data_IF_537371344222
#
_entry.id   IF_537371344222
#
_cell.length_a   1.000
_cell.length_b   1.000
_cell.length_c   1.000
_cell.angle_alpha   90.00
_cell.angle_beta   90.00
_cell.angle_gamma   90.00
#
_symmetry.space_group_name_H-M   'P 1'
#
loop_
_entity.id
_entity.type
_entity.pdbx_description
1 polymer ?
#
# COMPACT_ATOMS: atom_id res chain seq x y z
N UNK A 1 14.68 -11.55 15.26
CA UNK A 1 13.86 -10.91 13.64
C UNK A 1 14.34 -11.70 12.92
N UNK A 2 13.65 -11.99 11.86
CA UNK A 2 13.60 -12.86 10.71
C UNK A 2 13.84 -12.02 9.52
N UNK A 3 15.34 -12.54 8.89
CA UNK A 3 15.55 -11.41 8.05
C UNK A 3 15.12 -11.92 6.42
N UNK A 4 14.06 -11.32 5.77
CA UNK A 4 13.30 -11.79 4.59
C UNK A 4 13.88 -12.73 3.66
N UNK A 5 15.62 -12.30 3.54
CA UNK A 5 16.31 -12.78 2.27
C UNK A 5 17.68 -13.62 2.37
N UNK A 6 18.50 -14.15 2.04
CA UNK A 6 19.70 -14.39 1.65
C UNK A 6 20.48 -13.56 1.61
N UNK A 7 21.72 -13.71 2.76
CA UNK A 7 22.39 -12.75 2.43
C UNK A 7 22.93 -12.36 0.93
N UNK A 8 23.06 -13.66 0.42
CA UNK A 8 23.87 -13.28 -1.47
C UNK A 8 22.28 -12.27 -2.23
N UNK A 9 21.47 -12.95 -2.07
CA UNK A 9 20.02 -12.11 -2.58
C UNK A 9 20.61 -10.51 -2.03
N UNK A 10 20.41 -10.35 -0.71
CA UNK A 10 20.74 -8.93 -0.70
C UNK A 10 22.12 -7.81 -1.21
N UNK A 11 23.20 -9.15 -1.46
CA UNK A 11 23.75 -8.43 -2.28
C UNK A 11 23.45 -8.03 -3.18
N UNK A 12 22.97 -9.11 -4.42
CA UNK A 12 22.26 -8.56 -5.24
C UNK A 12 21.42 -7.60 -6.02
N UNK A 13 20.62 -7.70 -4.37
CA UNK A 13 19.41 -6.25 -5.00
C UNK A 13 19.90 -5.37 -4.29
N UNK A 14 21.36 -4.93 -3.84
CA UNK A 14 22.10 -3.62 -3.03
C UNK A 14 21.24 -3.24 -1.85
N UNK A 15 20.78 -3.92 -1.11
CA UNK A 15 20.11 -3.78 0.10
C UNK A 15 21.14 -3.82 1.33
N UNK A 16 21.50 -2.46 1.86
CA UNK A 16 22.05 -1.67 2.87
C UNK A 16 21.68 -2.34 4.42
N UNK A 17 22.55 -2.56 4.70
CA UNK A 17 22.27 -2.75 6.52
C UNK A 17 21.46 -1.56 7.36
N UNK A 18 20.06 -2.09 7.93
CA UNK A 18 19.56 -0.75 7.93
C UNK A 18 18.34 0.04 7.08
N UNK A 19 18.40 -0.32 6.00
CA UNK A 19 17.31 0.14 4.85
C UNK A 19 16.16 -0.82 5.19
N UNK A 20 15.32 0.21 5.64
CA UNK A 20 13.82 -1.01 5.63
C UNK A 20 12.99 -1.63 4.18
N UNK A 21 13.09 -2.24 3.82
CA UNK A 21 12.43 -2.82 2.82
C UNK A 21 11.51 -2.77 2.48
N UNK A 22 10.38 -1.99 1.61
CA UNK A 22 9.46 -1.16 1.63
C UNK A 22 8.72 -1.38 0.33
N UNK A 23 7.56 -2.52 0.34
CA UNK A 23 6.76 -3.25 -1.17
C UNK A 23 5.47 -2.38 -0.94
N UNK A 24 5.19 -1.64 -2.49
CA UNK A 24 4.01 -1.00 -2.62
C UNK A 24 3.14 -2.05 -3.53
N UNK A 25 1.91 -2.14 -3.29
CA UNK A 25 1.23 -3.11 -3.84
C UNK A 25 0.31 -2.24 -4.35
N UNK A 26 -0.48 -1.96 -5.65
CA UNK A 26 -1.41 -1.42 -6.27
C UNK A 26 -3.09 -2.05 -5.78
N UNK A 27 -3.86 -1.77 -5.26
CA UNK A 27 -5.47 -1.84 -4.50
C UNK A 27 -6.36 -2.28 -5.36
N UNK A 28 -7.13 -2.51 -5.59
CA UNK A 28 -8.29 -2.50 -6.63
C UNK A 28 -9.70 -3.04 -5.77
N UNK A 29 -10.26 -2.20 -5.35
CA UNK A 29 -11.48 -2.09 -4.49
C UNK A 29 -12.86 -1.37 -5.11
N UNK A 30 -14.14 -2.62 -4.96
CA UNK A 30 -15.07 -2.15 -5.72
C UNK A 30 -16.40 -1.90 -4.85
N UNK A 31 -17.33 -1.72 -4.75
CA UNK A 31 -19.01 -1.44 -4.14
C UNK A 31 -18.46 -1.35 -2.83
N UNK A 32 -19.27 -2.19 -1.76
CA UNK A 32 -19.12 -1.27 -0.42
C UNK A 32 -17.92 -1.38 0.44
N UNK A 33 -16.96 -2.08 -0.14
CA UNK A 33 -15.63 -2.08 0.29
C UNK A 33 -14.62 -0.80 0.44
N UNK A 34 -15.00 -0.37 -1.03
CA UNK A 34 -14.77 0.51 -2.02
C UNK A 34 -14.89 2.25 -1.06
N UNK A 35 -16.36 1.95 -0.34
CA UNK A 35 -17.43 2.98 0.10
C UNK A 35 -16.67 3.01 1.57
N UNK A 36 -16.82 2.12 2.03
CA UNK A 36 -15.69 1.86 3.73
C UNK A 36 -15.02 2.16 3.21
N UNK A 37 -14.04 1.69 2.35
CA UNK A 37 -12.65 2.53 2.42
C UNK A 37 -12.27 3.83 2.53
N UNK A 38 -13.23 4.80 1.94
CA UNK A 38 -13.39 6.10 1.45
C UNK A 38 -13.47 7.06 2.63
N UNK A 39 -14.59 6.39 3.62
CA UNK A 39 -14.91 7.06 4.61
C UNK A 39 -13.90 6.96 6.08
N UNK A 40 -14.01 5.55 6.03
CA UNK A 40 -12.78 5.70 7.07
C UNK A 40 -11.46 5.42 6.68
N UNK A 41 -10.60 5.15 5.72
CA UNK A 41 -9.23 4.91 5.51
C UNK A 41 -8.58 5.95 5.17
N UNK A 42 -7.94 6.72 5.67
CA UNK A 42 -6.77 7.69 5.41
C UNK A 42 -5.86 7.24 5.29
N UNK A 43 -4.81 8.50 4.49
CA UNK A 43 -3.41 8.27 4.70
C UNK A 43 -2.90 7.92 5.94
N UNK A 44 -1.83 6.53 5.89
CA UNK A 44 -0.74 5.97 6.96
C UNK A 44 -1.76 5.27 8.24
N UNK A 45 -3.03 5.07 7.63
CA UNK A 45 -3.90 4.04 8.27
C UNK A 45 -3.54 2.19 8.28
N UNK A 46 -3.37 1.48 9.32
CA UNK A 46 -3.54 0.21 9.19
C UNK A 46 -4.22 -0.43 8.90
N UNK A 47 -3.89 -1.11 7.58
CA UNK A 47 -5.29 -1.67 7.22
C UNK A 47 -4.78 -3.40 6.61
N UNK A 48 -5.82 -4.78 7.23
CA UNK A 48 -5.72 -5.92 6.66
C UNK A 48 -6.42 -6.04 5.45
N UNK A 49 -5.51 -7.03 4.61
CA UNK A 49 -6.27 -6.93 3.08
C UNK A 49 -6.39 -8.54 2.47
N UNK A 50 -7.45 -8.78 2.57
CA UNK A 50 -7.80 -10.19 1.94
C UNK A 50 -8.44 -10.35 0.48
N UNK A 51 -7.45 -10.37 -0.48
CA UNK A 51 -7.70 -10.38 -1.93
C UNK A 51 -7.62 -11.63 -2.72
N UNK A 52 -7.19 -11.22 -3.74
CA UNK A 52 -6.74 -12.29 -5.16
C UNK A 52 -5.52 -11.27 -6.07
N UNK A 53 -4.66 -11.80 -6.38
CA UNK A 53 -3.77 -11.23 -7.21
C UNK A 53 -4.15 -11.39 -8.33
N UNK A 54 -4.81 -10.34 -9.40
CA UNK A 54 -4.67 -10.89 -10.75
C UNK A 54 -3.56 -9.45 -11.50
N UNK A 55 -3.61 -9.73 -12.88
CA UNK A 55 -2.95 -9.25 -14.09
C UNK A 55 -3.69 -8.34 -14.97
N UNK A 56 -3.36 -6.99 -15.25
CA UNK A 56 -3.99 -6.50 -15.70
C UNK A 56 -3.18 -5.96 -16.90
N UNK A 57 -3.94 -6.59 -18.13
CA UNK A 57 -2.36 -6.39 -19.66
C UNK A 57 -3.11 -4.87 -20.01
N UNK A 58 -2.58 -4.24 -20.97
CA UNK A 58 -3.07 -3.34 -21.76
C UNK A 58 -1.88 -3.08 -22.96
N UNK A 59 -2.30 -2.15 -23.80
CA UNK A 59 -1.50 -1.93 -25.13
C UNK A 59 -0.71 -0.64 -24.76
N UNK A 60 0.50 0.06 -24.47
CA UNK A 60 0.92 1.50 -23.97
C UNK A 60 0.57 2.03 -25.57
N UNK A 61 0.19 3.19 -25.47
CA UNK A 61 -0.72 3.88 -26.13
C UNK A 61 0.92 4.44 -27.64
N UNK A 62 1.93 4.61 -27.48
CA UNK A 62 2.61 5.28 -27.98
C UNK A 62 3.80 4.74 -28.42
N UNK A 63 3.61 3.02 -28.24
CA UNK A 63 4.53 1.98 -28.83
C UNK A 63 3.96 0.67 -29.40
N UNK A 64 2.54 0.34 -28.71
CA UNK A 64 1.87 -0.13 -29.22
C UNK A 64 1.87 -2.05 -28.59
N UNK A 65 3.05 -1.62 -27.55
CA UNK A 65 3.54 -2.73 -27.35
C UNK A 65 2.96 -3.21 -25.66
N UNK A 66 2.51 -4.51 -25.52
CA UNK A 66 2.19 -5.18 -24.31
C UNK A 66 2.68 -4.82 -23.27
N UNK A 67 1.75 -4.36 -21.68
CA UNK A 67 2.18 -4.44 -20.59
C UNK A 67 1.68 -4.61 -20.26
N UNK A 68 2.37 -4.93 -18.30
CA UNK A 68 1.31 -6.33 -17.81
C UNK A 68 1.31 -5.23 -16.23
N UNK A 69 0.71 -5.19 -15.38
CA UNK A 69 0.91 -5.27 -13.64
C UNK A 69 -0.20 -5.59 -13.11
N UNK A 70 0.88 -6.40 -11.84
CA UNK A 70 0.01 -6.84 -11.18
C UNK A 70 -0.80 -6.00 -9.84
N UNK A 71 -1.93 -6.39 -9.96
CA UNK A 71 -2.74 -5.69 -8.99
C UNK A 71 -3.92 -6.48 -7.85
N UNK A 72 -4.02 -6.03 -6.76
CA UNK A 72 -4.66 -6.93 -5.55
C UNK A 72 -5.58 -6.58 -6.21
N UNK A 73 -6.69 -7.93 -6.49
CA UNK A 73 -8.36 -7.65 -6.54
C UNK A 73 -8.60 -7.69 -4.77
N UNK A 74 -9.06 -6.57 -4.00
CA UNK A 74 -9.94 -6.48 -2.65
C UNK A 74 -10.69 -7.59 -2.52
N UNK A 75 -11.24 -8.56 -1.60
CA UNK A 75 -12.95 -9.22 -1.65
C UNK A 75 -13.06 -8.68 -0.24
N UNK A 76 -12.10 -8.57 0.80
CA UNK A 76 -12.33 -7.58 1.84
C UNK A 76 -11.22 -6.99 2.78
N UNK A 77 -11.83 -5.80 3.42
CA UNK A 77 -10.82 -4.58 4.12
C UNK A 77 -11.05 -4.60 5.52
N UNK A 78 -10.09 -4.99 6.15
CA UNK A 78 -9.99 -4.56 7.45
C UNK A 78 -9.54 -3.61 7.98
N UNK A 79 -9.30 -2.48 9.42
CA UNK A 79 -9.05 -1.54 9.40
C UNK A 79 -8.53 -1.81 10.88
N UNK A 80 -7.12 -1.62 11.14
CA UNK A 80 -6.16 -2.68 11.97
C UNK A 80 -6.26 -1.81 13.40
N UNK A 81 -6.12 -0.46 12.83
CA UNK A 81 -5.59 0.68 13.87
C UNK A 81 -7.15 1.36 15.00
N UNK A 82 -6.98 1.74 16.01
CA UNK A 82 -8.27 1.97 17.23
C UNK A 82 -8.33 3.34 16.63
N UNK A 83 -9.76 3.57 16.84
CA UNK A 83 -10.38 5.17 16.73
C UNK A 83 -9.75 6.05 17.16
N UNK A 84 -8.87 5.92 18.18
CA UNK A 84 -7.90 7.02 19.37
C UNK A 84 -6.70 7.26 18.41
N UNK A 85 -6.31 6.16 17.79
CA UNK A 85 -4.80 6.24 16.24
C UNK A 85 -5.39 7.25 15.50
N UNK A 86 -6.40 7.23 14.97
CA UNK A 86 -6.94 7.26 13.68
C UNK A 86 -7.38 8.61 14.13
N UNK A 87 -7.97 9.48 15.40
CA UNK A 87 -7.97 10.79 15.27
C UNK A 87 -6.80 11.27 16.26
N UNK A 88 -5.39 10.78 16.43
CA UNK A 88 -4.63 11.50 16.43
C UNK A 88 -3.96 12.10 15.44
N UNK A 89 -3.92 10.64 14.49
CA UNK A 89 -3.52 10.85 13.25
C UNK A 89 -3.73 12.07 12.13
N UNK A 90 -5.32 12.40 12.48
CA UNK A 90 -6.34 13.02 11.92
C UNK A 90 -5.99 14.50 12.51
N UNK A 91 -5.74 14.62 13.67
CA UNK A 91 -5.42 16.03 14.44
C UNK A 91 -3.91 16.31 14.24
N UNK A 92 -2.74 15.33 13.61
CA UNK A 92 -1.56 16.02 13.15
C UNK A 92 -1.47 16.61 12.11
N UNK A 93 -2.18 16.30 10.90
CA UNK A 93 -2.15 16.56 9.66
C UNK A 93 -2.73 17.76 9.67
N UNK A 94 -3.36 18.93 10.44
CA UNK A 94 -3.47 19.77 10.36
C UNK A 94 -2.80 20.88 11.67
N UNK A 95 -1.12 20.64 12.10
CA UNK A 95 -0.57 21.55 12.85
C UNK A 95 0.57 22.24 11.90
N UNK A 96 0.94 21.72 10.57
CA UNK A 96 2.17 21.49 10.00
C UNK A 96 2.27 22.59 8.71
N UNK A 97 1.58 23.43 8.53
CA UNK A 97 1.33 24.34 7.52
C UNK A 97 1.03 25.69 7.97
N UNK A 98 1.57 26.48 9.42
CA UNK A 98 1.32 27.58 9.72
C UNK A 98 2.09 27.86 10.94
N UNK A 99 3.30 28.68 10.71
CA UNK A 99 3.91 29.25 12.24
C UNK A 99 5.65 29.49 11.61
N UNK A 100 5.37 31.04 11.42
CA UNK A 100 6.86 31.34 11.33
C UNK A 100 7.42 31.94 10.26
#
# INVERSE_FOLDING_TARGET
CKRKYHPLERRVRNIKYGEEETDWFTLELWGRDAEYANNFVTKGARIGITGSIAKDEWADRATGEPRSRHKVQVKHLDILESKAEAELRRGNSGRSYGGG
#
